data_IF_839545025083
#
_entry.id   IF_839545025083
#
_cell.length_a   1.000
_cell.length_b   1.000
_cell.length_c   1.000
_cell.angle_alpha   90.00
_cell.angle_beta   90.00
_cell.angle_gamma   90.00
#
_symmetry.space_group_name_H-M   'P 1'
#
loop_
_entity.id
_entity.type
_entity.pdbx_description
1 polymer ?
#
# COMPACT_ATOMS: atom_id res chain seq x y z
N UNK A 1 -8.17 -15.92 6.69
CA UNK A 1 -7.98 -14.82 5.54
C UNK A 1 -7.23 -14.05 6.42
N UNK A 2 -7.33 -13.67 8.00
CA UNK A 2 -6.27 -13.45 9.02
C UNK A 2 -4.78 -13.80 8.90
N UNK A 3 -4.37 -15.12 8.88
CA UNK A 3 -2.85 -15.16 8.83
C UNK A 3 -2.33 -14.89 7.18
N UNK A 4 -2.75 -14.41 6.64
CA UNK A 4 -2.27 -14.64 5.04
C UNK A 4 -1.95 -12.77 4.95
N UNK A 5 -2.90 -12.23 5.88
CA UNK A 5 -2.12 -10.77 5.99
C UNK A 5 -1.15 -10.19 7.19
N UNK A 6 -1.65 -11.40 8.04
CA UNK A 6 -0.64 -11.27 9.61
C UNK A 6 1.14 -11.46 8.96
N UNK A 7 0.69 -12.43 8.29
CA UNK A 7 2.37 -12.92 7.93
C UNK A 7 2.92 -11.92 6.89
N UNK A 8 1.91 -11.44 5.99
CA UNK A 8 3.05 -10.46 5.05
C UNK A 8 3.19 -9.61 5.71
N UNK A 9 2.36 -9.16 6.54
CA UNK A 9 2.69 -7.80 7.66
C UNK A 9 4.04 -8.42 8.39
N UNK A 10 4.16 -9.24 9.21
CA UNK A 10 5.47 -9.96 9.70
C UNK A 10 6.88 -10.17 8.62
N UNK A 11 6.65 -9.84 7.73
CA UNK A 11 7.89 -10.17 6.72
C UNK A 11 7.84 -8.64 5.95
N UNK A 12 6.87 -8.43 5.71
CA UNK A 12 7.35 -6.87 5.31
C UNK A 12 8.13 -6.05 6.63
N UNK A 13 7.66 -6.19 8.39
CA UNK A 13 7.99 -5.50 9.13
C UNK A 13 9.43 -5.79 8.71
N UNK A 14 9.70 -7.13 8.93
CA UNK A 14 11.47 -8.05 9.09
C UNK A 14 12.36 -7.29 7.79
N UNK A 15 11.86 -7.31 6.60
CA UNK A 15 12.43 -6.63 5.58
C UNK A 15 12.55 -4.84 5.80
N UNK A 16 12.24 -4.21 6.86
CA UNK A 16 12.11 -2.90 7.00
C UNK A 16 13.47 -2.64 8.02
N UNK A 17 12.97 -3.46 8.83
CA UNK A 17 13.96 -3.64 10.29
C UNK A 17 15.25 -4.10 9.49
N UNK A 18 15.32 -5.02 8.52
CA UNK A 18 17.00 -5.34 7.91
C UNK A 18 17.59 -4.21 7.46
N UNK A 19 16.03 -3.38 6.48
CA UNK A 19 16.91 -2.38 6.05
C UNK A 19 17.98 -1.13 6.77
N UNK A 20 17.18 -1.21 8.30
CA UNK A 20 17.75 -0.05 9.22
C UNK A 20 18.52 -0.92 10.35
N UNK A 21 19.09 -2.16 10.47
CA UNK A 21 19.78 -2.48 10.59
C UNK A 21 21.10 -2.52 9.83
N UNK A 22 21.07 -2.63 8.87
CA UNK A 22 22.31 -2.74 7.65
C UNK A 22 22.34 -0.53 7.33
N UNK A 23 21.88 0.23 8.27
CA UNK A 23 22.23 1.46 8.11
C UNK A 23 21.48 2.11 6.51
N UNK A 24 20.88 1.07 6.21
CA UNK A 24 20.02 2.01 4.26
C UNK A 24 18.97 3.08 4.58
N UNK A 25 18.60 3.09 5.93
CA UNK A 25 17.69 4.10 5.97
C UNK A 25 17.97 4.21 7.42
N UNK A 26 16.71 5.78 7.88
CA UNK A 26 17.75 6.31 8.88
C UNK A 26 15.96 4.98 9.71
N UNK A 27 15.98 5.86 11.55
CA UNK A 27 14.46 5.87 12.67
C UNK A 27 13.52 6.20 11.60
N UNK A 28 13.68 7.32 11.23
CA UNK A 28 12.23 8.19 10.85
C UNK A 28 12.11 7.98 9.06
N UNK A 29 12.89 7.54 8.27
CA UNK A 29 12.61 6.29 7.44
C UNK A 29 11.60 5.10 7.47
N UNK A 30 12.42 4.59 8.25
CA UNK A 30 11.44 3.35 8.94
C UNK A 30 10.31 3.62 9.80
N UNK A 31 9.90 4.54 10.42
CA UNK A 31 8.83 5.17 10.81
C UNK A 31 7.82 5.28 10.22
N UNK A 32 8.19 6.37 8.83
CA UNK A 32 7.50 6.60 7.58
C UNK A 32 6.81 5.43 7.21
N UNK A 33 7.83 3.88 6.18
CA UNK A 33 7.65 3.31 6.27
C UNK A 33 6.15 2.41 6.74
N UNK A 34 6.67 2.42 7.70
CA UNK A 34 5.48 1.56 9.22
C UNK A 34 4.04 2.71 8.70
N UNK A 35 4.21 3.98 8.58
CA UNK A 35 3.00 4.01 8.77
C UNK A 35 2.40 4.24 7.50
N UNK A 36 3.08 3.87 6.13
CA UNK A 36 2.47 4.07 5.16
C UNK A 36 1.84 2.54 4.53
N UNK A 37 2.48 1.55 5.42
CA UNK A 37 2.04 0.25 5.08
C UNK A 37 0.69 0.10 5.81
N UNK A 38 0.41 0.45 6.67
CA UNK A 38 -0.85 0.58 7.97
C UNK A 38 -1.78 1.35 7.27
N UNK A 39 -1.24 2.76 6.76
CA UNK A 39 -2.43 3.61 6.12
C UNK A 39 -3.04 3.01 4.83
N UNK A 40 -1.91 2.23 3.60
CA UNK A 40 -2.26 1.60 2.59
C UNK A 40 -3.45 0.26 2.95
N UNK A 41 -3.21 -0.60 4.29
CA UNK A 41 -3.84 -1.27 4.75
C UNK A 41 -5.34 -0.69 5.06
N UNK A 42 -5.74 0.12 6.01
CA UNK A 42 -6.89 1.21 6.29
C UNK A 42 -7.23 1.32 5.15
N UNK A 43 -7.05 1.88 3.92
CA UNK A 43 -7.75 2.53 2.92
C UNK A 43 -8.69 1.34 2.12
N UNK A 44 -7.77 0.17 1.81
CA UNK A 44 -8.42 -0.90 1.11
C UNK A 44 -9.27 -1.36 2.12
N UNK A 45 -9.31 -1.18 3.59
CA UNK A 45 -10.70 -1.84 4.16
C UNK A 45 -11.87 -0.99 4.09
N UNK A 46 -11.44 0.61 4.33
CA UNK A 46 -12.27 1.88 4.10
C UNK A 46 -13.00 2.04 2.86
N UNK A 47 -12.05 1.52 1.78
CA UNK A 47 -12.42 1.06 -0.17
C UNK A 47 -13.98 0.33 0.37
N UNK A 48 -13.37 -1.04 0.79
CA UNK A 48 -14.34 -2.59 0.56
C UNK A 48 -15.41 -2.32 1.20
N UNK A 49 -15.27 -1.43 2.99
CA UNK A 49 -16.10 -1.17 3.20
C UNK A 49 -17.84 -0.09 2.56
N UNK A 50 -17.09 0.75 2.32
CA UNK A 50 -17.85 2.13 0.80
C UNK A 50 -18.47 1.14 0.11
N UNK A 51 -17.88 0.83 -0.80
CA UNK A 51 -18.27 -0.46 -1.66
C UNK A 51 -19.46 -1.47 -1.71
N UNK A 52 -19.25 -1.60 -0.38
CA UNK A 52 -20.52 -3.06 0.01
C UNK A 52 -21.75 -2.31 -0.26
N UNK A 53 -22.36 -1.51 0.04
CA UNK A 53 -23.69 -1.20 -0.48
C UNK A 53 -23.61 -1.23 -1.85
N UNK A 54 -23.30 -0.92 -2.37
CA UNK A 54 -23.08 -0.21 -4.21
C UNK A 54 -22.54 -1.67 -4.86
N UNK A 55 -21.84 -2.28 -4.76
CA UNK A 55 -21.74 -3.39 -5.08
C UNK A 55 -22.94 -4.40 -4.90
N UNK A 56 -23.55 -4.64 -3.65
CA UNK A 56 -25.00 -5.57 -3.53
C UNK A 56 -26.22 -4.98 -4.26
N UNK A 57 -26.15 -3.56 -5.29
CA UNK A 57 -27.19 -2.74 -5.85
C UNK A 57 -26.81 -3.25 -7.18
N UNK A 58 -25.78 -3.44 -7.56
CA UNK A 58 -25.10 -3.68 -8.47
C UNK A 58 -25.66 -5.07 -9.20
N UNK A 59 -25.15 -6.09 -8.24
CA UNK A 59 -25.29 -7.86 -8.21
C UNK A 59 -26.48 -7.99 -8.69
N UNK A 60 -27.19 -7.12 -7.62
CA UNK A 60 -29.06 -7.43 -7.96
C UNK A 60 -29.59 -6.77 -9.12
N UNK A 61 -29.16 -5.60 -9.39
CA UNK A 61 -29.80 -5.37 -10.65
C UNK A 61 -29.38 -5.17 -12.08
N UNK A 62 -27.94 -5.52 -12.23
CA UNK A 62 -27.02 -5.77 -13.48
C UNK A 62 -26.45 -6.70 -13.36
N UNK A 63 -27.00 -7.52 -11.75
CA UNK A 63 -25.64 -9.57 -12.36
C UNK A 63 -24.11 -8.85 -11.63
N UNK A 64 -23.86 -10.23 -11.08
CA UNK A 64 -22.52 -10.52 -10.42
C UNK A 64 -21.59 -9.94 -11.37
N UNK A 65 -21.37 -10.19 -12.39
CA UNK A 65 -20.41 -9.82 -13.41
C UNK A 65 -19.99 -8.54 -13.78
N UNK A 66 -21.19 -7.22 -13.47
CA UNK A 66 -21.36 -6.21 -13.91
C UNK A 66 -20.73 -5.79 -12.53
N UNK A 67 -20.90 -6.32 -11.07
CA UNK A 67 -20.32 -6.00 -9.63
C UNK A 67 -19.09 -6.02 -9.95
N UNK A 68 -18.89 -6.97 -9.78
CA UNK A 68 -17.34 -7.32 -9.76
C UNK A 68 -16.67 -6.38 -10.85
N UNK A 69 -16.78 -6.22 -11.90
CA UNK A 69 -16.11 -5.28 -12.84
C UNK A 69 -15.75 -4.09 -12.41
N UNK A 70 -16.72 -3.05 -11.66
CA UNK A 70 -17.06 -2.54 -10.86
C UNK A 70 -16.51 -1.98 -9.60
N UNK A 71 -16.19 -3.60 -8.56
CA UNK A 71 -15.41 -3.41 -8.16
C UNK A 71 -13.99 -3.49 -8.08
N UNK A 72 -13.77 -4.35 -9.28
CA UNK A 72 -11.94 -3.80 -9.87
C UNK A 72 -11.72 -2.31 -10.27
N UNK A 73 -12.04 -2.16 -11.28
CA UNK A 73 -12.03 -0.86 -11.63
C UNK A 73 -11.60 -0.21 -10.29
N UNK A 74 -12.64 -0.03 -9.05
CA UNK A 74 -12.71 0.95 -7.86
C UNK A 74 -11.44 0.33 -7.13
N UNK A 75 -10.84 -0.72 -7.17
CA UNK A 75 -9.51 -1.65 -6.33
C UNK A 75 -8.67 -0.86 -7.29
N UNK A 76 -8.89 -0.77 -8.60
CA UNK A 76 -7.60 -0.25 -9.90
C UNK A 76 -7.29 1.41 -9.72
N UNK A 77 -8.03 1.83 -9.76
CA UNK A 77 -7.99 3.49 -9.33
C UNK A 77 -7.55 4.34 -7.54
N UNK A 78 -7.89 2.99 -6.76
CA UNK A 78 -7.29 3.29 -5.43
C UNK A 78 -5.64 2.76 -5.51
N UNK A 79 -5.76 1.58 -6.02
CA UNK A 79 -4.11 1.09 -6.37
C UNK A 79 -3.00 2.31 -7.52
N UNK A 80 -3.65 2.67 -7.78
CA UNK A 80 -3.00 3.63 -8.85
C UNK A 80 -2.37 5.30 -7.72
N UNK A 81 -3.48 5.25 -7.38
CA UNK A 81 -3.46 6.65 -6.43
C UNK A 81 -2.84 6.26 -5.34
N UNK A 82 -2.70 5.44 -4.73
CA UNK A 82 -1.57 4.68 -3.33
C UNK A 82 -0.20 4.49 -4.19
N UNK A 83 -0.24 3.78 -4.99
CA UNK A 83 1.35 3.86 -5.85
C UNK A 83 1.59 5.21 -5.92
N UNK A 84 1.30 6.42 -6.40
CA UNK A 84 2.09 7.32 -6.70
C UNK A 84 2.01 8.02 -5.26
N UNK A 85 1.42 8.03 -4.16
CA UNK A 85 1.36 8.22 -2.91
C UNK A 85 2.73 7.73 -2.55
N UNK A 86 2.80 5.93 -2.74
CA UNK A 86 4.18 5.37 -1.89
C UNK A 86 5.17 5.93 -2.78
N UNK A 87 5.44 6.44 -4.24
CA UNK A 87 6.56 7.03 -5.27
C UNK A 87 7.14 8.38 -4.32
N UNK A 88 5.95 9.25 -3.83
CA UNK A 88 6.48 10.19 -3.48
C UNK A 88 6.90 10.13 -1.77
N UNK A 89 6.18 9.09 -0.90
CA UNK A 89 7.08 8.98 -0.10
C UNK A 89 8.15 7.83 0.11
N UNK A 90 8.43 7.38 -0.75
CA UNK A 90 9.65 6.50 -1.34
C UNK A 90 11.20 7.53 -1.58
N UNK A 91 10.65 8.99 -2.31
CA UNK A 91 11.34 9.81 -2.74
C UNK A 91 12.03 10.92 -1.85
N UNK A 92 10.96 10.92 -0.80
CA UNK A 92 11.79 11.34 0.57
C UNK A 92 12.53 10.51 1.43
N UNK A 93 13.03 9.32 1.18
CA UNK A 93 13.46 8.80 2.06
C UNK A 93 15.14 9.43 2.35
N UNK A 94 15.92 8.97 3.16
CA UNK A 94 17.03 9.26 3.18
C UNK A 94 18.11 8.83 2.33
N UNK A 95 17.54 7.37 1.92
CA UNK A 95 18.34 6.41 0.93
C UNK A 95 18.16 7.27 -0.76
N UNK A 96 17.08 7.90 -0.69
CA UNK A 96 17.26 8.83 -1.95
C UNK A 96 18.34 9.87 -2.13
N UNK A 97 18.48 10.32 -1.41
CA UNK A 97 19.84 11.48 -1.40
C UNK A 97 21.19 10.48 -1.92
N UNK A 98 21.45 9.55 -0.94
CA UNK A 98 22.61 8.69 -0.95
C UNK A 98 22.63 7.92 -2.11
N UNK A 99 21.92 7.30 -2.89
CA UNK A 99 21.67 7.08 -3.87
C UNK A 99 21.84 8.09 -5.28
N UNK A 100 21.79 9.26 -5.05
CA UNK A 100 22.12 10.13 -5.90
C UNK A 100 23.04 10.93 -6.06
N UNK A 101 24.14 10.90 -4.99
CA UNK A 101 25.13 10.94 -4.64
C UNK A 101 26.14 10.30 -5.46
N UNK A 102 25.94 9.10 -4.73
CA UNK A 102 26.65 7.56 -5.71
C UNK A 102 26.44 7.64 -7.19
N UNK A 103 25.86 8.03 -7.60
CA UNK A 103 25.46 8.32 -9.24
C UNK A 103 26.12 9.57 -9.95
N UNK A 104 26.44 10.37 -9.16
CA UNK A 104 27.37 11.70 -9.77
C UNK A 104 28.98 11.18 -9.95
N UNK A 105 29.42 10.24 -9.21
CA UNK A 105 30.56 9.92 -8.70
C UNK A 105 31.74 9.18 -9.79
#
# INVERSE_FOLDING_TARGET
MGDDAWRKRQLWAESVIGLRDLDAITEADRETLFREYDGMQQAIQDELHAAAPEFGRLARDEGRDAAEAWMHARMHALGVERGRRLKQVLAGLSIADQLELDRSA
#
